data_IF_036180669474
#
_entry.id   IF_036180669474
#
_cell.length_a   1.000
_cell.length_b   1.000
_cell.length_c   1.000
_cell.angle_alpha   90.00
_cell.angle_beta   90.00
_cell.angle_gamma   90.00
#
_symmetry.space_group_name_H-M   'P 1'
#
loop_
_entity.id
_entity.type
_entity.pdbx_description
1 polymer ?
#
# COMPACT_ATOMS: atom_id res chain seq x y z
N UNK A 1 -9.67 20.25 -2.48
CA UNK A 1 -8.66 19.44 -3.26
C UNK A 1 -8.04 18.61 -1.88
N UNK A 2 -7.58 18.75 -0.92
CA UNK A 2 -6.72 18.55 0.08
C UNK A 2 -7.55 17.04 0.42
N UNK A 3 -8.72 17.41 1.31
CA UNK A 3 -10.13 16.60 1.82
C UNK A 3 -10.40 15.46 0.80
N UNK A 4 -10.58 15.95 -0.47
CA UNK A 4 -10.61 14.68 -1.95
C UNK A 4 -9.20 13.98 -2.05
N UNK A 5 -7.67 14.61 -1.44
CA UNK A 5 -6.83 13.33 -1.83
C UNK A 5 -6.78 12.58 -0.40
N UNK A 6 -7.39 13.22 0.55
CA UNK A 6 -7.19 12.34 1.92
C UNK A 6 -8.35 11.13 1.83
N UNK A 7 -9.22 11.47 1.02
CA UNK A 7 -9.95 9.99 0.59
C UNK A 7 -9.96 9.17 -0.36
N UNK A 8 -8.99 9.78 -1.01
CA UNK A 8 -8.42 8.89 -2.48
C UNK A 8 -7.15 8.07 -1.49
N UNK A 9 -6.39 8.50 -0.81
CA UNK A 9 -5.51 7.78 -0.50
C UNK A 9 -6.34 6.53 0.34
N UNK A 10 -7.04 7.18 1.95
CA UNK A 10 -7.58 5.94 2.61
C UNK A 10 -7.83 4.91 1.32
N UNK A 11 -8.63 4.93 0.19
CA UNK A 11 -9.74 4.02 -0.73
C UNK A 11 -8.18 3.29 -1.18
N UNK A 12 -7.47 3.73 -1.71
CA UNK A 12 -6.12 3.29 -2.15
C UNK A 12 -5.53 2.38 -0.96
N UNK A 13 -5.52 3.02 0.17
CA UNK A 13 -4.73 1.78 1.18
C UNK A 13 -5.35 0.62 1.53
N UNK A 14 -6.82 0.29 1.03
CA UNK A 14 -7.57 -0.53 1.28
C UNK A 14 -7.56 -1.03 -0.31
N UNK A 15 -7.66 -0.67 -1.06
CA UNK A 15 -7.06 -1.71 -2.25
C UNK A 15 -5.90 -1.98 -2.05
N UNK A 16 -4.98 -1.48 -1.38
CA UNK A 16 -3.54 -1.50 -2.25
C UNK A 16 -3.49 -3.50 -0.30
N UNK A 17 -4.14 -3.62 0.38
CA UNK A 17 -4.36 -4.26 1.61
C UNK A 17 -5.52 -5.46 0.34
N UNK A 18 -6.41 -5.19 -0.55
CA UNK A 18 -6.83 -6.24 -0.98
C UNK A 18 -6.04 -7.17 -1.71
N UNK A 19 -5.23 -5.88 -2.58
CA UNK A 19 -4.58 -6.85 -3.51
C UNK A 19 -2.94 -7.42 -2.91
N UNK A 20 -2.83 -7.56 -1.98
CA UNK A 20 -1.78 -7.53 -1.09
C UNK A 20 -2.22 -9.51 -0.55
N UNK A 21 -3.67 -9.42 0.20
CA UNK A 21 -4.02 -10.49 -0.17
C UNK A 21 -4.55 -11.71 -0.73
N UNK A 22 -4.99 -10.77 -2.22
CA UNK A 22 -4.87 -11.32 -3.18
C UNK A 22 -3.20 -12.03 -3.54
N UNK A 23 -2.70 -11.21 -3.79
CA UNK A 23 -1.08 -12.02 -4.22
C UNK A 23 -1.13 -13.05 -3.08
N UNK A 24 -0.74 -13.02 -1.81
CA UNK A 24 -0.37 -13.66 -0.69
C UNK A 24 -1.30 -15.24 -0.71
N UNK A 25 -2.66 -15.55 -1.52
CA UNK A 25 -2.96 -16.45 -1.26
C UNK A 25 -3.84 -16.87 -2.68
N UNK A 26 -3.21 -16.11 -4.33
CA UNK A 26 -3.58 -16.55 -4.84
C UNK A 26 -2.11 -16.73 -5.73
N UNK A 27 -1.70 -17.84 -5.66
CA UNK A 27 -0.14 -18.10 -6.58
C UNK A 27 -0.85 -17.85 -8.25
N UNK A 28 -2.00 -18.50 -8.84
CA UNK A 28 -1.99 -17.83 -10.08
C UNK A 28 -2.05 -16.54 -10.34
N UNK A 29 -2.75 -15.61 -9.57
CA UNK A 29 -2.57 -14.08 -9.78
C UNK A 29 -1.36 -14.16 -9.86
N UNK A 30 -0.49 -14.17 -9.04
CA UNK A 30 1.34 -14.03 -8.41
C UNK A 30 1.67 -14.41 -9.90
N UNK A 31 1.64 -15.40 -10.83
CA UNK A 31 2.33 -15.72 -11.86
C UNK A 31 1.76 -14.84 -12.76
N UNK A 32 0.79 -15.31 -13.25
CA UNK A 32 -0.06 -13.85 -14.22
C UNK A 32 0.34 -12.55 -14.46
N UNK A 33 0.72 -11.77 -13.14
CA UNK A 33 1.41 -10.35 -13.09
C UNK A 33 2.69 -10.65 -13.61
N UNK A 34 3.14 -11.69 -13.10
CA UNK A 34 4.76 -11.46 -13.75
C UNK A 34 4.89 -11.78 -14.37
N UNK A 35 4.16 -12.85 -15.49
CA UNK A 35 4.15 -13.01 -16.97
C UNK A 35 3.74 -11.65 -17.70
N UNK A 36 3.27 -10.63 -17.20
CA UNK A 36 3.03 -9.74 -17.98
C UNK A 36 3.77 -8.46 -18.11
N UNK A 37 4.27 -7.92 -15.91
CA UNK A 37 4.94 -7.19 -16.06
C UNK A 37 6.92 -7.63 -15.93
N UNK A 38 7.49 -8.69 -16.12
CA UNK A 38 7.85 -9.23 -15.78
C UNK A 38 9.09 -9.26 -14.12
N UNK A 39 7.88 -8.52 -13.04
CA UNK A 39 8.19 -8.36 -11.90
C UNK A 39 7.52 -8.55 -10.52
N UNK A 40 7.93 -9.40 -9.88
CA UNK A 40 7.23 -9.76 -8.77
C UNK A 40 6.29 -9.05 -7.88
N UNK A 41 4.92 -9.79 -8.23
CA UNK A 41 3.91 -8.73 -8.17
C UNK A 41 3.71 -8.54 -6.38
N UNK A 42 4.34 -8.50 -5.19
CA UNK A 42 4.91 -7.84 -4.04
C UNK A 42 5.68 -6.66 -4.77
N UNK A 43 6.81 -6.41 -5.27
CA UNK A 43 7.36 -5.35 -5.41
C UNK A 43 6.77 -4.07 -6.35
N UNK A 44 5.35 -4.58 -7.11
CA UNK A 44 4.99 -3.25 -7.07
C UNK A 44 3.39 -3.02 -6.54
N UNK A 45 3.39 -4.00 -5.62
CA UNK A 45 2.31 -3.78 -4.41
C UNK A 45 2.87 -2.69 -3.44
N UNK A 46 4.23 -3.16 -3.22
CA UNK A 46 5.32 -2.02 -2.32
C UNK A 46 5.45 -1.01 -2.66
N UNK A 47 5.26 -0.76 -4.04
CA UNK A 47 5.80 0.89 -4.76
C UNK A 47 4.79 1.10 -4.92
N UNK A 48 3.57 0.84 -4.84
CA UNK A 48 2.15 1.60 -5.03
C UNK A 48 2.00 2.17 -3.57
N UNK A 49 1.87 0.82 -2.63
CA UNK A 49 1.31 1.58 -1.10
C UNK A 49 2.61 2.91 -0.93
N UNK A 50 3.72 3.03 -1.28
CA UNK A 50 5.04 4.03 -1.32
C UNK A 50 4.21 5.52 -1.78
N UNK A 51 3.90 4.73 -2.91
CA UNK A 51 2.81 6.09 -3.09
C UNK A 51 1.67 6.67 -2.69
N UNK A 52 1.04 5.65 -2.40
CA UNK A 52 -0.49 6.03 -1.14
C UNK A 52 -0.08 6.49 -0.08
N UNK A 53 1.10 5.82 0.72
CA UNK A 53 1.20 6.82 2.17
C UNK A 53 1.84 8.41 1.64
N UNK A 54 2.54 8.62 0.60
CA UNK A 54 3.40 10.02 0.23
C UNK A 54 1.63 10.67 0.02
N UNK A 55 0.50 10.39 -0.63
CA UNK A 55 -0.64 10.84 -0.73
C UNK A 55 -1.26 11.18 0.61
N UNK A 56 -1.19 10.13 1.48
CA UNK A 56 -2.04 9.85 2.64
C UNK A 56 -1.57 11.13 3.33
N UNK A 57 0.58 11.39 3.44
CA UNK A 57 0.61 12.79 4.42
C UNK A 57 0.48 13.90 3.58
N UNK A 58 0.25 13.80 2.69
CA UNK A 58 0.01 14.91 1.80
C UNK A 58 -1.11 15.86 1.96
N UNK A 59 -2.06 14.63 1.72
CA UNK A 59 -3.76 14.71 2.37
C UNK A 59 -4.20 15.00 3.68
N UNK A 60 -3.32 14.66 4.49
CA UNK A 60 -3.35 14.76 6.23
C UNK A 60 -2.60 16.24 6.53
N UNK A 61 -1.96 17.06 5.48
CA UNK A 61 -1.17 17.94 6.30
C UNK A 61 -2.15 19.98 6.50
N UNK A 62 -3.04 19.85 5.92
CA UNK A 62 -4.34 20.60 5.71
C UNK A 62 -5.66 20.13 6.67
N UNK A 63 -5.87 19.31 7.22
CA UNK A 63 -6.86 18.83 8.29
C UNK A 63 -6.69 19.59 9.47
N UNK A 64 -7.77 20.26 9.54
CA UNK A 64 -7.88 20.39 10.96
C UNK A 64 -9.43 20.26 11.90
N UNK A 65 -9.93 19.26 11.40
CA UNK A 65 -11.43 18.39 11.75
C UNK A 65 -10.64 17.11 11.89
N UNK A 66 -11.16 16.82 13.19
CA UNK A 66 -10.85 15.31 14.29
C UNK A 66 -11.29 14.03 12.78
N UNK A 67 -12.50 14.28 12.30
CA UNK A 67 -13.04 12.92 11.67
C UNK A 67 -12.07 13.02 10.41
N UNK A 68 -11.68 13.55 9.62
CA UNK A 68 -10.90 13.36 8.50
C UNK A 68 -9.28 12.84 8.95
N UNK A 69 -8.99 13.49 9.88
CA UNK A 69 -7.64 13.89 10.45
C UNK A 69 -7.39 11.96 10.85
N UNK A 70 -8.28 11.52 11.54
CA UNK A 70 -8.12 10.08 11.91
C UNK A 70 -8.37 9.37 10.64
N UNK A 71 -9.08 9.22 9.68
CA UNK A 71 -8.49 9.01 8.86
C UNK A 71 -7.46 8.46 7.64
N UNK A 72 -6.95 9.85 7.99
CA UNK A 72 -5.64 9.68 7.45
C UNK A 72 -4.23 9.20 8.11
N UNK A 73 -4.40 9.01 9.38
CA UNK A 73 -3.66 8.66 10.81
C UNK A 73 -4.11 7.13 10.46
N UNK A 74 -4.93 6.29 10.05
CA UNK A 74 -5.36 4.72 9.58
C UNK A 74 -4.62 4.60 8.20
N UNK A 75 -4.36 5.77 7.28
CA UNK A 75 -3.97 5.02 5.92
C UNK A 75 -2.53 5.39 6.34
N UNK A 76 -2.11 5.79 6.75
CA UNK A 76 -0.74 5.82 7.17
C UNK A 76 -0.32 4.76 7.88
N UNK A 77 -1.14 3.95 8.89
CA UNK A 77 -0.77 3.14 9.58
C UNK A 77 -0.88 1.86 9.01
N UNK A 78 -2.10 1.91 8.17
CA UNK A 78 -2.14 0.99 7.04
C UNK A 78 -1.13 0.67 5.89
N UNK A 79 -0.73 1.99 5.49
CA UNK A 79 0.59 1.45 4.54
C UNK A 79 2.00 1.52 4.74
N UNK A 80 2.47 1.99 5.52
CA UNK A 80 3.06 2.12 6.45
C UNK A 80 3.64 0.45 7.38
N UNK A 81 2.31 0.15 7.74
CA UNK A 81 2.57 -1.48 8.13
C UNK A 81 2.17 -2.24 7.05
N UNK A 82 1.86 -2.28 5.74
CA UNK A 82 2.08 -3.16 5.06
C UNK A 82 3.53 -3.28 4.15
N UNK A 83 4.14 -1.88 4.08
CA UNK A 83 5.09 -1.53 3.34
C UNK A 83 6.05 -2.04 3.86
N UNK A 84 6.39 -2.22 5.32
CA UNK A 84 7.44 -2.36 6.40
C UNK A 84 7.42 -3.97 6.19
N UNK A 85 5.77 -4.38 6.41
CA UNK A 85 5.91 -6.05 6.25
C UNK A 85 5.84 -6.48 4.66
N UNK A 86 5.91 -6.21 3.76
CA UNK A 86 6.69 -6.30 2.67
C UNK A 86 8.01 -6.25 2.49
N UNK A 87 8.26 -5.00 3.04
CA UNK A 87 9.78 -5.09 3.13
C UNK A 87 10.83 -6.27 3.59
N UNK A 88 10.22 -6.46 4.78
CA UNK A 88 10.64 -7.56 5.53
C UNK A 88 10.67 -9.02 5.16
N UNK A 89 9.27 -8.98 4.35
CA UNK A 89 9.09 -10.31 3.27
C UNK A 89 10.10 -10.19 2.41
N UNK A 90 10.64 -9.18 1.35
CA UNK A 90 11.70 -9.12 0.78
C UNK A 90 12.82 -9.57 0.95
N UNK A 91 13.54 -8.80 2.27
CA UNK A 91 14.20 -9.23 2.73
C UNK A 91 14.87 -10.76 2.96
N UNK A 92 14.06 -10.86 3.97
CA UNK A 92 14.13 -12.46 4.26
C UNK A 92 14.24 -13.29 2.80
N UNK A 93 13.04 -13.34 1.91
CA UNK A 93 13.08 -14.10 1.04
C UNK A 93 14.39 -13.92 -0.07
N UNK A 94 15.10 -12.55 0.26
CA UNK A 94 16.09 -12.34 -0.63
C UNK A 94 17.32 -13.43 0.30
N UNK A 95 17.49 -13.63 1.27
CA UNK A 95 18.43 -13.89 2.26
C UNK A 95 18.42 -15.01 2.46
N UNK A 96 17.44 -16.10 1.78
CA UNK A 96 18.22 -17.40 1.61
C UNK A 96 18.27 -17.73 0.97
N UNK A 97 19.58 -16.99 -0.43
CA UNK A 97 19.62 -18.16 -1.57
C UNK A 97 21.51 -17.83 -1.21
#
# INVERSE_FOLDING_TARGET
MRKKINVLSFVLSIVCLIFFLIAAYWKGFSNFVIEITGTDVLNIICFISWITLFFGIIGMTSIRDGKPLLRGVITILITVGLSGMLTIMMLLNQSTF
#
